data_IF_329595056613
#
_entry.id   IF_329595056613
#
_cell.length_a   1.000
_cell.length_b   1.000
_cell.length_c   1.000
_cell.angle_alpha   90.00
_cell.angle_beta   90.00
_cell.angle_gamma   90.00
#
_symmetry.space_group_name_H-M   'P 1'
#
loop_
_entity.id
_entity.type
_entity.pdbx_description
1 polymer ?
#
# COMPACT_ATOMS: atom_id res chain seq x y z
N UNK A 1 24.85 11.27 1.77
CA UNK A 1 24.35 12.53 0.76
C UNK A 1 24.04 11.56 -0.59
N UNK A 2 23.20 11.81 -1.50
CA UNK A 2 22.32 11.49 -2.29
C UNK A 2 22.23 12.12 -3.54
N UNK A 3 23.02 12.07 -4.38
CA UNK A 3 23.12 12.73 -6.03
C UNK A 3 23.49 13.84 -5.34
N UNK A 4 24.16 14.46 -4.80
CA UNK A 4 24.64 16.26 -3.92
C UNK A 4 23.89 16.82 -2.72
N UNK A 5 22.76 15.87 -2.44
CA UNK A 5 21.28 16.03 -1.54
C UNK A 5 21.95 15.79 0.15
N UNK A 6 22.31 16.39 0.77
CA UNK A 6 22.19 16.24 2.27
C UNK A 6 20.63 15.23 2.51
N UNK A 7 20.70 13.93 3.33
CA UNK A 7 19.32 13.21 3.56
C UNK A 7 19.69 12.73 4.59
N UNK A 8 18.59 12.82 5.24
CA UNK A 8 18.48 12.63 6.73
C UNK A 8 17.42 10.90 6.70
N UNK A 9 17.83 10.31 7.23
CA UNK A 9 16.61 9.42 7.61
C UNK A 9 16.41 9.45 8.74
N UNK A 10 14.91 9.01 9.07
CA UNK A 10 14.65 8.60 9.97
C UNK A 10 13.54 7.56 10.19
N UNK A 11 13.65 6.50 11.37
CA UNK A 11 13.26 5.07 11.77
C UNK A 11 12.21 5.55 12.56
N UNK A 12 11.02 5.49 12.47
CA UNK A 12 9.88 5.49 13.89
C UNK A 12 9.78 4.62 14.12
N UNK A 13 10.08 3.83 15.39
CA UNK A 13 9.95 2.86 16.32
C UNK A 13 8.96 2.06 16.65
N UNK A 14 7.33 2.80 16.61
CA UNK A 14 6.19 2.42 16.60
C UNK A 14 5.31 2.62 15.08
N UNK A 15 4.37 2.37 14.83
CA UNK A 15 3.25 2.51 14.18
C UNK A 15 2.75 3.51 14.45
N UNK A 16 2.05 4.30 13.79
CA UNK A 16 0.72 5.15 14.25
C UNK A 16 1.29 6.46 13.60
N UNK A 17 0.32 7.35 13.72
CA UNK A 17 0.03 8.68 13.14
C UNK A 17 0.77 9.52 14.24
N UNK A 18 0.38 9.37 15.88
CA UNK A 18 1.72 10.29 16.85
C UNK A 18 3.17 10.01 16.52
N UNK A 19 3.49 8.58 16.74
CA UNK A 19 4.66 9.02 16.34
C UNK A 19 5.36 9.33 15.40
N UNK A 20 4.86 9.03 14.46
CA UNK A 20 5.36 9.67 12.84
C UNK A 20 5.44 11.02 12.71
N UNK A 21 3.93 11.68 13.45
CA UNK A 21 3.92 13.51 13.39
C UNK A 21 5.20 14.21 14.24
N UNK A 22 5.52 13.18 15.58
CA UNK A 22 6.36 13.80 16.67
C UNK A 22 7.61 13.43 15.95
N UNK A 23 8.24 12.51 15.51
CA UNK A 23 9.55 12.43 14.44
C UNK A 23 9.77 13.61 13.65
N UNK A 24 8.73 13.64 12.73
CA UNK A 24 8.63 14.87 12.06
C UNK A 24 8.90 16.13 12.18
N UNK A 25 8.32 16.39 13.70
CA UNK A 25 8.52 17.77 13.99
C UNK A 25 9.76 17.76 14.76
N UNK A 26 10.50 16.82 15.22
CA UNK A 26 11.99 16.56 15.51
C UNK A 26 12.62 17.11 14.20
N UNK A 27 12.79 16.53 13.38
CA UNK A 27 13.15 16.53 12.13
C UNK A 27 13.23 18.17 11.67
N UNK A 28 12.42 18.46 11.31
CA UNK A 28 12.12 20.06 10.87
C UNK A 28 12.78 20.47 12.08
N UNK A 29 12.92 20.50 13.56
CA UNK A 29 13.21 21.35 14.18
C UNK A 29 14.65 21.18 14.09
N UNK A 30 15.30 19.99 14.02
CA UNK A 30 16.71 19.91 14.09
C UNK A 30 17.96 20.23 12.44
N UNK A 31 17.10 19.78 11.40
CA UNK A 31 16.90 20.26 10.18
C UNK A 31 16.22 21.52 9.55
N UNK A 32 16.90 22.33 9.69
CA UNK A 32 15.76 23.66 9.21
C UNK A 32 15.45 24.00 7.69
N UNK A 33 16.67 23.26 6.87
CA UNK A 33 16.94 23.43 5.64
C UNK A 33 16.28 21.94 5.12
N UNK A 34 15.27 21.38 5.69
CA UNK A 34 14.47 20.46 5.03
C UNK A 34 13.77 20.92 3.96
N UNK A 35 14.13 21.03 2.43
CA UNK A 35 13.27 21.18 1.55
C UNK A 35 12.06 19.93 1.10
N UNK A 36 12.09 18.76 1.18
CA UNK A 36 11.52 17.96 0.65
C UNK A 36 11.52 16.86 1.58
N UNK A 37 9.94 16.41 2.08
CA UNK A 37 10.43 14.64 3.29
C UNK A 37 8.94 13.64 2.35
N UNK A 38 10.46 12.78 2.16
CA UNK A 38 9.43 11.15 1.76
C UNK A 38 9.07 10.71 2.70
N UNK A 39 7.80 10.40 2.53
CA UNK A 39 7.14 9.13 3.61
C UNK A 39 7.24 7.72 2.56
N UNK A 40 8.01 6.82 3.20
CA UNK A 40 8.42 5.61 2.40
C UNK A 40 7.82 4.44 3.28
N UNK A 41 7.10 3.21 2.74
CA UNK A 41 6.85 2.30 3.68
C UNK A 41 6.27 1.11 3.11
N UNK A 42 5.73 0.49 3.26
CA UNK A 42 4.55 -0.92 2.92
C UNK A 42 3.43 -0.71 3.07
N UNK A 43 2.63 -0.41 1.72
CA UNK A 43 1.05 0.07 2.31
C UNK A 43 0.04 -1.27 1.73
N UNK A 44 -0.89 -1.26 2.14
CA UNK A 44 -1.67 -1.94 1.32
C UNK A 44 -2.27 -1.24 0.35
N UNK A 45 -2.81 -2.28 -0.94
CA UNK A 45 -3.07 -1.63 -2.23
C UNK A 45 -4.97 -1.84 -2.90
N UNK A 46 -5.06 -1.44 -3.69
CA UNK A 46 -6.28 -1.18 -4.50
C UNK A 46 -5.82 -1.74 -5.37
N UNK A 47 -6.53 -3.15 -5.93
CA UNK A 47 -5.96 -3.86 -7.01
C UNK A 47 -6.19 -3.37 -8.20
N UNK A 48 -7.52 -3.18 -8.10
CA UNK A 48 -7.91 -2.18 -9.43
C UNK A 48 -8.61 -0.91 -9.01
N UNK A 49 -8.08 -0.35 -10.06
CA UNK A 49 -8.42 1.71 -10.19
C UNK A 49 -9.29 1.54 -11.21
N UNK A 50 -10.67 2.03 -11.15
CA UNK A 50 -11.44 2.53 -11.95
C UNK A 50 -10.65 3.50 -12.80
N UNK A 51 -10.85 3.23 -14.50
CA UNK A 51 -10.34 3.70 -15.33
C UNK A 51 -8.68 4.04 -15.70
N UNK A 52 -8.29 2.50 -14.81
CA UNK A 52 -6.85 2.10 -15.16
C UNK A 52 -6.60 1.04 -15.68
N UNK A 53 -6.16 0.40 -17.10
CA UNK A 53 -5.92 -0.63 -17.41
C UNK A 53 -4.78 -1.71 -16.84
N UNK A 54 -3.69 -1.17 -15.47
CA UNK A 54 -3.37 -1.58 -14.94
C UNK A 54 -3.42 -2.45 -13.84
N UNK A 55 -3.53 -3.25 -13.87
CA UNK A 55 -3.62 -4.03 -12.09
C UNK A 55 -2.73 -3.41 -10.87
N UNK A 56 -2.61 -3.38 -9.92
CA UNK A 56 -1.69 -3.61 -9.12
C UNK A 56 -1.21 -4.65 -8.07
N UNK A 57 0.16 -5.24 -8.35
CA UNK A 57 0.12 -6.91 -7.77
C UNK A 57 1.32 -5.88 -6.36
N UNK A 58 1.25 -7.50 -5.54
CA UNK A 58 1.90 -6.96 -4.45
C UNK A 58 3.74 -6.47 -5.00
N UNK A 59 4.31 -6.10 -3.94
CA UNK A 59 5.90 -5.31 -4.99
C UNK A 59 5.83 -4.41 -5.76
N UNK A 60 5.00 -3.91 -6.22
CA UNK A 60 4.70 -2.57 -6.81
C UNK A 60 5.01 -1.20 -6.09
N UNK A 61 5.63 -0.60 -6.69
CA UNK A 61 5.59 1.11 -6.19
C UNK A 61 4.72 1.83 -6.58
N UNK A 62 4.14 2.66 -5.42
CA UNK A 62 3.03 3.43 -6.07
C UNK A 62 3.52 4.99 -5.44
N UNK A 63 3.83 5.68 -6.31
CA UNK A 63 4.37 7.11 -6.11
C UNK A 63 2.67 8.20 -5.69
N UNK A 64 2.57 8.76 -4.96
CA UNK A 64 1.26 9.86 -4.49
C UNK A 64 1.78 10.96 -4.86
N UNK A 65 0.57 10.96 -5.59
CA UNK A 65 0.47 12.47 -6.48
C UNK A 65 -0.55 13.45 -4.98
N UNK A 66 -1.22 12.69 -4.69
CA UNK A 66 -2.11 13.09 -3.76
C UNK A 66 -2.52 12.05 -2.50
N UNK A 67 -2.66 13.23 -1.44
CA UNK A 67 -2.73 12.31 0.13
C UNK A 67 -4.22 12.57 0.57
N UNK A 68 -4.79 11.62 0.36
CA UNK A 68 -6.28 11.70 0.74
C UNK A 68 -6.39 10.99 2.50
N UNK A 69 -7.04 11.51 3.70
CA UNK A 69 -7.34 11.84 4.97
C UNK A 69 -8.60 10.64 5.10
N UNK A 70 -8.84 9.32 5.17
CA UNK A 70 -10.03 8.97 5.42
C UNK A 70 -10.69 8.76 6.80
N UNK A 71 -10.23 9.63 7.63
CA UNK A 71 -10.67 10.04 9.06
C UNK A 71 -12.00 10.66 8.77
N UNK A 72 -12.40 11.83 8.09
CA UNK A 72 -12.98 12.45 7.64
C UNK A 72 -14.35 12.32 7.27
N UNK A 73 -14.68 11.03 6.88
CA UNK A 73 -15.81 10.62 6.30
C UNK A 73 -17.06 10.47 7.17
N UNK A 74 -17.98 11.43 6.80
CA UNK A 74 -18.73 11.81 7.53
C UNK A 74 -19.90 10.68 7.41
N UNK A 75 -20.43 9.64 8.19
CA UNK A 75 -20.97 8.76 7.90
C UNK A 75 -22.84 9.48 7.57
N UNK A 76 -23.89 9.79 6.83
CA UNK A 76 -25.16 10.48 7.05
C UNK A 76 -26.04 9.77 7.47
N UNK A 77 -26.73 10.61 8.28
CA UNK A 77 -28.49 9.44 8.59
C UNK A 77 -28.52 8.58 7.81
N UNK A 78 -28.69 8.57 6.97
CA UNK A 78 -29.06 7.73 6.00
C UNK A 78 -28.31 6.68 5.22
N UNK A 79 -27.16 6.35 5.66
CA UNK A 79 -25.79 5.65 5.70
C UNK A 79 -25.03 6.05 4.29
N UNK A 80 -25.03 7.30 3.79
CA UNK A 80 -24.11 7.73 2.66
C UNK A 80 -22.99 8.38 3.38
N UNK A 81 -21.54 7.66 2.89
CA UNK A 81 -20.54 8.36 3.45
C UNK A 81 -20.31 9.64 2.41
N UNK A 82 -19.94 10.91 3.50
CA UNK A 82 -19.40 11.92 2.91
C UNK A 82 -18.02 11.73 2.89
N UNK A 83 -17.54 11.59 1.65
CA UNK A 83 -16.03 11.84 1.65
C UNK A 83 -15.63 13.17 2.13
N UNK A 84 -15.27 13.99 3.33
CA UNK A 84 -14.48 15.23 2.82
C UNK A 84 -13.69 15.55 2.18
N UNK A 85 -13.41 16.12 0.94
CA UNK A 85 -12.78 16.60 0.15
C UNK A 85 -11.64 17.21 0.22
N UNK A 86 -11.14 16.37 1.33
CA UNK A 86 -9.55 16.86 1.76
C UNK A 86 -8.48 16.81 1.52
N UNK A 87 -8.10 16.41 0.09
CA UNK A 87 -7.03 15.86 -0.78
C UNK A 87 -5.86 16.93 -0.55
N UNK A 88 -4.85 16.59 -0.15
CA UNK A 88 -3.18 17.30 0.16
C UNK A 88 -2.50 17.05 -1.12
N UNK A 89 -2.56 18.02 -1.94
CA UNK A 89 -1.88 17.87 -3.11
C UNK A 89 -0.20 18.56 -3.10
N UNK A 90 0.70 18.08 -3.83
CA UNK A 90 1.77 18.35 -3.73
C UNK A 90 2.23 20.01 -3.91
N UNK A 91 2.80 20.86 -3.39
CA UNK A 91 3.70 21.98 -3.90
C UNK A 91 3.78 21.88 -5.20
N UNK A 92 3.63 23.23 -5.87
CA UNK A 92 4.14 23.85 -7.14
C UNK A 92 5.55 22.82 -7.95
N UNK A 93 6.53 23.05 -7.13
CA UNK A 93 8.00 22.40 -7.46
C UNK A 93 7.57 20.52 -7.58
N UNK A 94 7.16 20.06 -6.71
CA UNK A 94 6.92 18.68 -6.54
C UNK A 94 5.45 18.22 -7.50
N UNK A 95 4.95 18.66 -7.66
CA UNK A 95 3.64 18.81 -8.78
C UNK A 95 4.38 18.72 -10.28
N UNK A 96 5.18 19.40 -10.36
CA UNK A 96 5.90 19.45 -11.64
C UNK A 96 6.60 18.56 -12.12
N UNK A 97 7.71 17.93 -11.06
CA UNK A 97 8.60 16.95 -10.99
C UNK A 97 8.00 15.74 -11.30
N UNK A 98 6.49 15.33 -10.35
CA UNK A 98 5.72 14.27 -10.67
C UNK A 98 5.24 14.54 -11.99
N UNK A 99 4.78 15.38 -12.70
CA UNK A 99 4.27 15.60 -13.81
C UNK A 99 5.45 14.76 -15.12
N UNK A 100 6.54 15.59 -14.95
CA UNK A 100 8.12 15.06 -15.31
C UNK A 100 7.85 13.53 -15.33
N UNK A 101 7.83 12.79 -14.15
CA UNK A 101 7.61 11.62 -13.83
C UNK A 101 6.60 10.55 -14.79
N UNK A 102 5.37 11.49 -15.03
CA UNK A 102 4.54 10.71 -15.57
C UNK A 102 4.95 10.81 -17.20
N UNK A 103 5.29 11.58 -17.67
CA UNK A 103 5.78 11.09 -19.20
C UNK A 103 6.45 9.98 -19.58
N UNK A 104 6.23 9.58 -21.01
CA UNK A 104 7.09 8.29 -21.67
C UNK A 104 8.23 8.04 -20.96
N UNK A 105 9.36 9.02 -21.18
CA UNK A 105 10.51 9.37 -21.12
C UNK A 105 11.08 9.12 -19.41
N UNK A 106 9.97 9.94 -18.42
CA UNK A 106 10.30 10.18 -17.14
C UNK A 106 9.50 8.65 -16.68
N UNK A 107 8.90 8.11 -16.85
CA UNK A 107 8.40 6.45 -16.26
C UNK A 107 9.22 5.82 -16.79
N UNK A 108 10.00 5.55 -18.00
CA UNK A 108 10.93 4.51 -18.51
C UNK A 108 11.88 5.16 -17.79
N UNK A 109 13.29 6.31 -17.56
CA UNK A 109 13.95 6.02 -16.80
C UNK A 109 13.78 6.15 -15.43
N UNK A 110 12.82 6.42 -14.91
CA UNK A 110 12.25 5.58 -13.50
C UNK A 110 12.41 4.25 -13.50
N UNK A 111 11.64 3.46 -14.12
CA UNK A 111 11.68 2.09 -13.84
C UNK A 111 12.86 1.51 -14.33
N UNK A 112 13.75 1.66 -15.38
CA UNK A 112 15.27 1.78 -15.37
C UNK A 112 16.03 1.52 -14.20
N UNK A 113 16.18 3.11 -13.77
CA UNK A 113 17.00 3.03 -12.39
C UNK A 113 16.06 2.17 -11.25
N UNK A 114 14.90 2.16 -10.97
CA UNK A 114 14.61 0.89 -9.94
C UNK A 114 14.62 0.03 -10.45
N UNK A 115 15.02 -0.61 -11.23
CA UNK A 115 15.28 -1.74 -11.46
C UNK A 115 16.92 -2.33 -11.35
N UNK A 116 17.67 -1.51 -11.93
CA UNK A 116 19.32 -1.27 -10.98
C UNK A 116 19.31 -1.33 -9.78
N UNK A 117 18.60 -0.43 -8.97
CA UNK A 117 18.89 -0.58 -7.72
C UNK A 117 18.08 -1.64 -6.91
N UNK A 118 17.57 -2.26 -7.29
CA UNK A 118 16.47 -3.56 -6.79
C UNK A 118 17.26 -4.71 -7.24
N UNK A 119 18.08 -4.36 -8.16
CA UNK A 119 19.04 -5.54 -8.58
C UNK A 119 20.28 -5.54 -7.59
N UNK A 120 20.97 -4.44 -7.63
CA UNK A 120 21.83 -3.99 -6.70
C UNK A 120 21.58 -4.24 -4.97
N UNK A 121 20.38 -4.09 -4.80
CA UNK A 121 20.14 -4.41 -3.53
C UNK A 121 19.50 -5.50 -2.87
N UNK A 122 19.12 -6.36 -3.64
CA UNK A 122 18.63 -8.24 -3.85
C UNK A 122 20.16 -8.63 -4.18
N UNK A 123 21.08 -8.36 -4.81
CA UNK A 123 22.90 -8.87 -4.34
C UNK A 123 23.39 -8.87 -3.22
N UNK A 124 23.25 -7.36 -2.53
CA UNK A 124 23.63 -7.10 -1.62
C UNK A 124 22.81 -8.06 -0.25
N UNK A 125 21.27 -7.95 -0.10
CA UNK A 125 20.82 -8.64 1.23
C UNK A 125 20.35 -9.93 1.31
N UNK A 126 20.64 -10.85 -0.42
CA UNK A 126 20.00 -11.97 -0.33
C UNK A 126 19.19 -12.15 -0.31
N UNK A 127 19.03 -13.40 0.67
CA UNK A 127 17.40 -13.94 0.96
C UNK A 127 16.47 -12.93 1.82
N UNK A 128 17.13 -12.55 2.47
CA UNK A 128 16.30 -11.36 3.37
C UNK A 128 15.35 -10.44 2.87
N UNK A 129 15.84 -10.63 1.32
CA UNK A 129 15.21 -9.53 0.42
C UNK A 129 14.55 -9.76 -0.67
N UNK A 130 14.25 -11.81 -0.90
CA UNK A 130 13.76 -12.10 -1.43
C UNK A 130 12.08 -11.66 -1.69
N UNK A 131 11.94 -11.47 -3.21
CA UNK A 131 10.43 -11.49 -3.36
C UNK A 131 9.58 -12.55 -2.93
N UNK A 132 8.57 -12.56 -2.44
CA UNK A 132 7.73 -13.81 -2.01
C UNK A 132 7.33 -14.66 -3.57
N UNK A 133 7.01 -14.53 -4.46
CA UNK A 133 6.98 -14.78 -5.75
C UNK A 133 5.44 -13.84 -6.09
N UNK A 134 5.10 -14.33 -7.07
CA UNK A 134 4.24 -13.73 -7.86
C UNK A 134 2.74 -14.73 -7.66
N UNK A 135 3.13 -16.07 -6.80
CA UNK A 135 1.78 -16.45 -6.34
C UNK A 135 1.16 -16.51 -5.12
N UNK A 136 2.15 -15.38 -4.16
CA UNK A 136 1.62 -15.36 -3.00
C UNK A 136 1.09 -13.81 -3.06
N UNK A 137 0.62 -13.27 -4.55
CA UNK A 137 -0.19 -12.41 -4.73
C UNK A 137 -1.73 -12.65 -5.07
N UNK A 138 -2.26 -12.86 -3.72
CA UNK A 138 -3.16 -13.78 -3.38
C UNK A 138 -4.61 -12.82 -2.61
N UNK A 139 -5.51 -12.16 -4.41
CA UNK A 139 -6.70 -11.31 -4.13
C UNK A 139 -8.01 -12.26 -3.90
N UNK A 140 -8.35 -12.06 -2.92
CA UNK A 140 -9.75 -12.62 -2.94
C UNK A 140 -10.73 -11.31 -3.06
N UNK A 141 -12.28 -12.27 -3.22
CA UNK A 141 -13.43 -11.88 -3.87
C UNK A 141 -13.63 -10.35 -3.06
N UNK A 142 -14.51 -9.16 -3.27
CA UNK A 142 -14.54 -8.11 -2.24
C UNK A 142 -15.75 -8.33 -1.19
N UNK A 143 -16.58 -9.65 -1.79
CA UNK A 143 -17.42 -10.23 -0.26
C UNK A 143 -17.01 -11.38 0.56
N UNK A 144 -15.74 -12.06 0.24
CA UNK A 144 -15.01 -12.66 0.68
C UNK A 144 -14.25 -12.19 2.39
N UNK A 145 -14.74 -13.12 3.37
CA UNK A 145 -14.43 -12.08 5.02
C UNK A 145 -13.12 -13.77 5.43
N UNK A 146 -12.07 -12.74 5.64
CA UNK A 146 -11.22 -13.34 6.34
C UNK A 146 -11.66 -13.52 7.68
N UNK A 147 -11.92 -15.05 7.95
CA UNK A 147 -12.93 -15.47 8.92
C UNK A 147 -12.38 -16.58 9.69
N UNK A 148 -12.99 -17.09 10.69
CA UNK A 148 -13.11 -18.73 10.69
C UNK A 148 -14.21 -18.90 10.55
N UNK A 149 -14.42 -20.03 9.28
CA UNK A 149 -14.94 -20.64 8.42
C UNK A 149 -16.39 -21.79 9.11
N UNK A 150 -15.26 -22.38 10.09
CA UNK A 150 -15.88 -23.53 11.27
C UNK A 150 -16.59 -23.43 12.31
N UNK A 151 -18.10 -23.42 12.05
CA UNK A 151 -19.13 -22.80 13.44
C UNK A 151 -18.65 -22.94 14.73
N UNK A 152 -17.69 -24.15 14.62
CA UNK A 152 -16.98 -25.08 16.27
C UNK A 152 -15.77 -24.14 16.96
N UNK A 153 -15.19 -23.38 15.61
CA UNK A 153 -13.89 -22.72 16.23
C UNK A 153 -14.17 -21.48 16.68
N UNK A 154 -14.97 -20.56 16.55
CA UNK A 154 -15.48 -19.48 17.08
C UNK A 154 -16.96 -19.45 17.25
N UNK A 155 -17.19 -18.44 18.18
CA UNK A 155 -18.85 -18.13 18.38
C UNK A 155 -18.91 -16.86 17.51
N UNK A 156 -17.89 -16.39 17.94
CA UNK A 156 -18.06 -14.53 17.55
C UNK A 156 -18.09 -14.27 15.94
N UNK A 157 -16.75 -15.03 14.97
CA UNK A 157 -17.44 -15.34 13.54
C UNK A 157 -18.13 -15.88 13.02
N UNK A 158 -19.17 -16.80 13.91
CA UNK A 158 -20.31 -17.47 13.02
C UNK A 158 -21.42 -16.52 13.49
N UNK A 159 -21.62 -15.68 14.47
CA UNK A 159 -22.38 -14.38 15.65
C UNK A 159 -23.05 -13.54 13.58
N UNK A 160 -24.12 -13.79 13.37
CA UNK A 160 -25.04 -13.06 12.64
C UNK A 160 -25.89 -11.85 13.11
N UNK A 161 -25.00 -11.28 13.62
CA UNK A 161 -25.41 -9.60 14.22
C UNK A 161 -25.82 -8.66 12.92
N UNK A 162 -27.11 -8.63 13.12
CA UNK A 162 -28.17 -7.96 12.51
C UNK A 162 -27.18 -7.04 11.30
N UNK A 163 -26.55 -7.18 10.20
CA UNK A 163 -25.53 -6.02 9.93
C UNK A 163 -24.41 -6.67 8.89
N UNK A 164 -23.63 -7.77 9.66
CA UNK A 164 -22.79 -8.19 8.71
C UNK A 164 -22.27 -9.45 9.61
N UNK A 165 -21.36 -10.51 8.92
CA UNK A 165 -20.63 -11.81 9.74
C UNK A 165 -19.41 -10.69 10.24
N UNK A 166 -19.29 -11.09 11.61
CA UNK A 166 -18.56 -10.19 12.90
C UNK A 166 -16.85 -10.73 12.52
N UNK A 167 -15.99 -10.07 12.74
CA UNK A 167 -15.15 -11.35 12.67
C UNK A 167 -14.13 -10.98 14.07
N UNK A 168 -13.57 -12.24 14.53
CA UNK A 168 -12.71 -11.54 15.97
C UNK A 168 -11.20 -11.90 15.91
N UNK A 169 -10.77 -11.11 17.08
CA UNK A 169 -9.73 -10.00 16.66
C UNK A 169 -8.33 -11.13 16.20
N UNK A 170 -8.39 -12.65 16.76
CA UNK A 170 -7.32 -13.62 16.00
C UNK A 170 -7.51 -13.89 15.31
N UNK A 171 -8.76 -14.10 14.01
CA UNK A 171 -8.99 -14.14 12.68
C UNK A 171 -8.54 -12.79 12.29
N UNK A 172 -8.69 -12.07 12.69
CA UNK A 172 -7.91 -10.82 11.96
C UNK A 172 -6.29 -10.39 11.99
N UNK A 173 -5.54 -11.67 12.68
CA UNK A 173 -4.11 -11.04 13.14
C UNK A 173 -3.60 -12.88 12.35
N UNK A 174 -4.20 -13.96 12.14
CA UNK A 174 -4.02 -14.88 11.56
C UNK A 174 -3.92 -14.93 9.73
N UNK A 175 -3.54 -16.08 9.30
CA UNK A 175 -3.20 -15.80 7.90
C UNK A 175 -4.12 -17.08 7.36
N UNK A 176 -4.01 -16.98 5.76
CA UNK A 176 -4.95 -17.91 5.12
C UNK A 176 -4.83 -19.42 5.32
N UNK A 177 -3.54 -19.40 5.35
CA UNK A 177 -3.10 -21.27 6.20
C UNK A 177 -3.82 -21.33 7.03
N UNK A 178 -4.15 -20.20 7.82
CA UNK A 178 -4.19 -20.75 9.50
C UNK A 178 -5.75 -21.09 9.64
N UNK A 179 -6.31 -20.00 8.98
CA UNK A 179 -8.33 -19.87 8.69
C UNK A 179 -8.24 -20.67 8.06
N UNK A 180 -7.77 -21.68 6.82
CA UNK A 180 -8.24 -22.29 6.11
C UNK A 180 -9.42 -21.87 4.55
N UNK A 181 -8.63 -20.73 4.64
CA UNK A 181 -9.61 -19.88 3.42
C UNK A 181 -9.67 -20.68 2.01
N UNK A 182 -10.89 -20.48 1.42
CA UNK A 182 -11.73 -21.09 0.46
C UNK A 182 -11.04 -20.35 -0.95
N UNK A 183 -9.47 -20.83 -1.63
CA UNK A 183 -8.66 -20.65 -2.50
C UNK A 183 -10.16 -20.91 -4.13
N UNK A 184 -11.47 -21.68 -3.98
CA UNK A 184 -11.88 -20.82 -4.80
C UNK A 184 -12.65 -19.75 -4.67
N UNK A 185 -12.26 -18.82 -3.77
CA UNK A 185 -12.79 -17.44 -3.70
C UNK A 185 -11.32 -16.37 -4.49
N UNK A 186 -10.23 -16.84 -4.85
CA UNK A 186 -9.55 -16.20 -5.24
C UNK A 186 -9.99 -15.70 -6.82
N UNK A 187 -9.60 -14.18 -6.82
CA UNK A 187 -9.57 -13.82 -8.22
C UNK A 187 -8.50 -14.05 -9.18
N UNK A 188 -8.59 -14.24 -10.20
CA UNK A 188 -7.71 -14.65 -11.55
C UNK A 188 -7.42 -12.94 -11.81
N UNK A 189 -5.92 -13.10 -11.95
CA UNK A 189 -5.15 -11.64 -12.16
C UNK A 189 -4.52 -11.67 -13.68
N UNK A 190 -4.52 -10.81 -14.40
CA UNK A 190 -4.17 -11.11 -15.77
C UNK A 190 -2.29 -11.11 -15.39
N UNK A 191 -2.24 -9.80 -15.01
CA UNK A 191 -0.57 -9.30 -14.96
C UNK A 191 -0.02 -10.26 -14.10
N UNK A 192 -0.80 -11.01 -13.19
CA UNK A 192 0.10 -12.46 -12.39
C UNK A 192 0.55 -12.98 -13.59
N UNK A 193 -0.41 -13.81 -14.33
CA UNK A 193 -0.55 -14.79 -15.06
C UNK A 193 0.71 -14.81 -16.34
N UNK A 194 0.83 -13.39 -16.70
CA UNK A 194 1.54 -12.81 -17.67
C UNK A 194 2.68 -13.41 -17.22
N UNK A 195 3.34 -12.62 -16.09
CA UNK A 195 4.14 -12.52 -15.23
C UNK A 195 5.02 -14.32 -14.54
N UNK A 196 3.88 -14.78 -14.25
CA UNK A 196 4.48 -16.06 -14.34
C UNK A 196 4.79 -17.01 -15.31
N UNK A 197 4.36 -16.82 -16.47
CA UNK A 197 4.76 -17.20 -17.51
C UNK A 197 6.51 -17.19 -18.23
N UNK A 198 6.82 -15.64 -17.51
CA UNK A 198 8.22 -15.09 -17.97
C UNK A 198 8.85 -15.25 -17.22
N UNK A 199 8.92 -15.71 -15.91
CA UNK A 199 9.89 -16.48 -14.13
C UNK A 199 10.87 -14.49 -14.30
N UNK A 200 10.40 -13.27 -14.27
CA UNK A 200 10.87 -12.27 -14.14
C UNK A 200 10.15 -11.30 -13.79
N UNK A 201 9.53 -11.25 -12.52
CA UNK A 201 8.77 -10.14 -12.31
C UNK A 201 10.00 -8.53 -11.55
N UNK A 202 9.42 -8.16 -12.69
CA UNK A 202 9.88 -6.88 -12.15
C UNK A 202 8.53 -5.47 -11.81
N UNK A 203 8.90 -4.95 -10.38
CA UNK A 203 7.74 -3.88 -10.31
C UNK A 203 7.27 -3.23 -11.31
N UNK A 204 6.32 -2.36 -10.56
CA UNK A 204 5.63 -1.64 -11.95
C UNK A 204 5.51 -0.46 -10.84
N UNK A 205 5.69 0.98 -11.45
CA UNK A 205 5.44 2.15 -10.91
C UNK A 205 3.82 2.27 -11.13
N UNK A 206 3.23 2.97 -10.55
CA UNK A 206 2.23 3.64 -10.45
C UNK A 206 2.08 5.42 -9.68
N UNK A 207 1.29 5.27 -10.21
CA UNK A 207 0.77 7.00 -9.69
C UNK A 207 -0.35 6.89 -8.98
N UNK A 208 -0.93 7.78 -8.22
CA UNK A 208 -2.27 8.07 -7.86
C UNK A 208 -2.56 8.40 -6.20
N UNK A 209 -3.72 8.67 -5.83
CA UNK A 209 -3.88 8.90 -4.52
C UNK A 209 -3.61 7.42 -3.67
N UNK A 210 -2.90 8.03 -2.52
CA UNK A 210 -2.55 7.12 -1.42
C UNK A 210 -3.41 8.23 -0.27
N UNK A 211 -3.83 7.17 0.98
CA UNK A 211 -4.65 7.46 2.04
C UNK A 211 -4.11 7.00 3.07
N UNK A 212 -4.47 7.81 4.29
CA UNK A 212 -4.46 7.05 5.73
C UNK A 212 -5.33 7.19 6.19
N UNK A 213 -5.83 6.70 7.14
CA UNK A 213 -6.64 6.27 8.33
C UNK A 213 -6.59 5.82 9.62
N UNK A 214 -6.82 6.14 10.42
CA UNK A 214 -6.97 5.66 12.08
C UNK A 214 -7.89 5.08 11.85
N UNK A 215 -7.66 3.63 12.71
CA UNK A 215 -8.57 2.61 13.17
C UNK A 215 -9.15 3.43 14.46
N UNK A 216 -10.34 3.96 14.35
CA UNK A 216 -11.20 4.43 15.46
C UNK A 216 -11.89 3.25 16.23
#
# INVERSE_FOLDING_TARGET
MIANHNVVLVRIGRMGTGPATSAAEHCYSSFPNIRLALVVGVWGGIPFVKGESQEILLGDVVISDSLVHYDYARQLPNGQFIQKDSAYKPKSEVASFLAMLKTRRGSKSLSDSMEGHLGKLQKKLGCSSAYPGILEDRLFESSYRHKHHMPAECSICNGNNNGGASVCEKALLSTCEDLSCDSGKLITRSRQTENAISSSYLPVVHFGPVGSGTKS
#
